data_IF_174469986261
#
_entry.id   IF_174469986261
#
_cell.length_a   1.000
_cell.length_b   1.000
_cell.length_c   1.000
_cell.angle_alpha   90.00
_cell.angle_beta   90.00
_cell.angle_gamma   90.00
#
_symmetry.space_group_name_H-M   'P 1'
#
loop_
_entity.id
_entity.type
_entity.pdbx_description
1 polymer ?
#
# COMPACT_ATOMS: atom_id res chain seq x y z
N UNK A 1 -46.74 -12.77 -13.31
CA UNK A 1 -46.28 -14.08 -13.53
C UNK A 1 -45.28 -14.45 -13.29
N UNK A 2 -44.05 -14.82 -12.89
CA UNK A 2 -44.57 -15.50 -11.78
C UNK A 2 -43.80 -15.06 -10.34
N UNK A 3 -44.00 -15.08 -9.21
CA UNK A 3 -43.87 -16.45 -8.13
C UNK A 3 -42.44 -16.04 -7.23
N UNK A 4 -42.39 -15.43 -6.47
CA UNK A 4 -42.95 -15.82 -4.77
C UNK A 4 -42.47 -16.93 -4.43
N UNK A 5 -41.60 -17.15 -3.83
CA UNK A 5 -41.00 -18.06 -2.74
C UNK A 5 -40.20 -16.77 -1.72
N UNK A 6 -40.64 -17.47 -0.22
CA UNK A 6 -40.04 -16.77 0.91
C UNK A 6 -40.02 -17.76 2.14
N UNK A 7 -38.42 -17.79 2.27
CA UNK A 7 -38.30 -18.76 3.92
C UNK A 7 -37.43 -17.60 4.61
N UNK A 8 -38.00 -17.00 5.52
CA UNK A 8 -38.61 -18.02 6.93
C UNK A 8 -37.32 -18.15 7.67
N UNK A 9 -37.13 -17.08 8.75
CA UNK A 9 -35.93 -17.54 9.68
C UNK A 9 -35.47 -18.75 10.27
N UNK A 10 -34.48 -18.96 10.95
CA UNK A 10 -34.52 -18.50 12.56
C UNK A 10 -33.71 -18.12 13.22
N UNK A 11 -34.33 -17.04 14.41
CA UNK A 11 -33.98 -15.97 15.32
C UNK A 11 -33.02 -16.60 16.16
N UNK A 12 -31.95 -16.73 16.33
CA UNK A 12 -31.19 -16.77 17.28
C UNK A 12 -31.36 -16.04 18.59
N UNK A 13 -31.81 -17.08 19.96
CA UNK A 13 -32.30 -16.42 21.22
C UNK A 13 -31.22 -16.03 21.82
N UNK A 14 -30.82 -14.99 23.24
CA UNK A 14 -30.09 -14.44 23.44
C UNK A 14 -29.73 -15.26 24.72
N UNK A 15 -28.70 -15.45 25.27
CA UNK A 15 -28.17 -16.18 26.66
C UNK A 15 -28.94 -15.81 28.16
N UNK A 16 -29.85 -17.01 28.48
CA UNK A 16 -30.01 -16.73 29.90
C UNK A 16 -29.04 -16.09 31.05
N UNK A 17 -29.75 -15.75 32.36
CA UNK A 17 -28.33 -15.50 33.24
C UNK A 17 -28.53 -16.55 33.84
N UNK A 18 -27.15 -16.73 35.09
CA UNK A 18 -27.15 -17.77 36.08
C UNK A 18 -27.93 -17.73 37.02
N UNK A 19 -28.80 -18.87 37.44
CA UNK A 19 -29.59 -19.36 38.39
C UNK A 19 -28.80 -19.48 39.48
N UNK A 20 -29.43 -19.17 40.53
CA UNK A 20 -28.95 -19.19 41.92
C UNK A 20 -29.41 -20.77 42.07
N UNK A 21 -28.53 -21.88 43.07
CA UNK A 21 -29.29 -23.08 43.84
C UNK A 21 -27.50 -23.48 43.87
N UNK A 22 -27.43 -23.65 45.56
CA UNK A 22 -26.36 -24.38 46.38
C UNK A 22 -26.41 -23.70 47.83
N UNK A 23 -27.01 -23.79 48.35
CA UNK A 23 -27.03 -23.78 50.10
C UNK A 23 -26.65 -25.47 50.36
N UNK A 24 -25.48 -25.78 50.42
CA UNK A 24 -25.33 -26.71 51.99
C UNK A 24 -23.76 -26.77 51.60
N UNK A 25 -23.17 -26.38 53.13
CA UNK A 25 -22.41 -26.98 53.65
C UNK A 25 -21.81 -25.64 54.97
N UNK A 26 -22.56 -26.56 56.37
CA UNK A 26 -21.83 -26.00 57.60
C UNK A 26 -21.16 -26.90 58.24
N UNK A 27 -20.10 -26.22 58.60
CA UNK A 27 -19.56 -27.02 59.87
C UNK A 27 -19.46 -26.43 61.15
N UNK A 28 -20.56 -26.77 62.22
CA UNK A 28 -20.79 -26.14 63.73
C UNK A 28 -19.59 -26.92 64.43
N UNK A 29 -18.71 -25.62 64.73
CA UNK A 29 -17.82 -26.31 66.54
C UNK A 29 -17.47 -24.76 66.57
N UNK A 30 -17.84 -23.91 67.64
CA UNK A 30 -17.90 -24.57 69.03
C UNK A 30 -17.18 -23.40 69.12
N UNK A 31 -17.17 -22.86 70.67
CA UNK A 31 -16.72 -22.21 71.78
C UNK A 31 -16.17 -21.08 71.39
N UNK A 32 -16.88 -19.47 71.36
CA UNK A 32 -16.15 -17.91 71.77
C UNK A 32 -15.91 -18.18 73.12
N UNK A 33 -14.42 -18.03 73.83
CA UNK A 33 -14.04 -18.12 75.02
C UNK A 33 -14.58 -17.32 75.27
N UNK A 34 -15.29 -17.11 76.52
CA UNK A 34 -15.94 -16.06 77.44
C UNK A 34 -14.78 -15.61 78.35
N UNK A 35 -14.52 -13.78 78.00
CA UNK A 35 -13.05 -13.59 78.87
C UNK A 35 -13.37 -14.05 80.36
N UNK A 36 -12.66 -14.32 80.96
CA UNK A 36 -12.77 -14.72 82.28
C UNK A 36 -11.50 -13.44 82.96
N UNK A 37 -12.77 -13.18 83.69
CA UNK A 37 -12.12 -11.66 84.72
C UNK A 37 -10.98 -11.66 85.73
N UNK A 38 -10.17 -10.88 86.21
CA UNK A 38 -9.15 -11.50 86.62
C UNK A 38 -9.29 -12.27 88.43
N UNK A 39 -9.01 -13.41 88.55
CA UNK A 39 -9.16 -13.96 89.83
C UNK A 39 -8.29 -13.51 90.93
N UNK A 40 -8.60 -12.55 91.63
CA UNK A 40 -7.59 -11.72 93.01
C UNK A 40 -7.78 -13.02 93.77
N UNK A 41 -6.91 -14.09 94.18
CA UNK A 41 -6.56 -14.25 95.27
C UNK A 41 -5.14 -14.00 95.85
N UNK A 42 -5.48 -12.88 96.81
CA UNK A 42 -4.10 -12.18 97.60
C UNK A 42 -4.19 -12.90 98.73
N UNK A 43 -3.02 -13.72 99.15
CA UNK A 43 -2.15 -14.23 99.99
C UNK A 43 -1.48 -12.59 100.57
N UNK A 44 -1.79 -12.38 102.35
CA UNK A 44 -1.51 -11.37 102.76
C UNK A 44 -0.35 -11.71 103.91
N UNK A 45 0.71 -11.77 103.58
CA UNK A 45 1.77 -12.37 104.37
C UNK A 45 2.14 -10.92 105.38
N UNK A 46 1.39 -11.32 106.83
CA UNK A 46 2.26 -10.13 107.66
C UNK A 46 3.06 -10.84 108.42
N UNK A 47 4.18 -9.82 107.74
CA UNK A 47 5.54 -10.01 108.34
C UNK A 47 5.59 -10.58 110.22
N UNK A 48 6.74 -11.51 110.57
CA UNK A 48 7.35 -12.53 111.58
C UNK A 48 7.54 -10.79 112.55
N UNK A 49 6.93 -10.93 113.44
CA UNK A 49 7.03 -10.72 115.26
C UNK A 49 5.94 -11.55 116.34
N UNK A 50 6.37 -12.57 117.13
CA UNK A 50 5.46 -12.92 118.00
C UNK A 50 4.39 -14.22 117.43
N UNK A 51 4.73 -15.64 118.69
CA UNK A 51 4.52 -17.10 117.88
C UNK A 51 2.71 -17.31 118.00
N UNK A 52 2.55 -18.15 117.00
CA UNK A 52 1.81 -19.25 117.00
C UNK A 52 0.66 -18.69 115.78
N UNK A 53 0.43 -19.82 115.35
CA UNK A 53 -0.48 -19.77 113.95
C UNK A 53 -2.06 -19.84 114.02
N UNK A 54 -2.50 -18.95 114.60
CA UNK A 54 -4.09 -19.15 114.45
C UNK A 54 -4.82 -18.53 113.02
N UNK A 55 -5.43 -20.28 112.32
CA UNK A 55 -5.96 -20.11 110.93
C UNK A 55 -7.24 -19.10 111.47
N UNK A 56 -7.51 -17.54 110.98
CA UNK A 56 -8.69 -17.35 111.06
C UNK A 56 -9.41 -17.17 109.86
N UNK A 57 -11.10 -17.75 108.81
CA UNK A 57 -11.16 -17.83 107.61
C UNK A 57 -11.96 -16.14 108.23
N UNK A 58 -11.88 -15.31 106.69
CA UNK A 58 -12.51 -14.24 106.74
C UNK A 58 -13.92 -13.62 106.88
N UNK A 59 -14.54 -14.93 107.09
CA UNK A 59 -16.42 -15.51 106.86
C UNK A 59 -16.24 -14.92 108.27
N UNK A 60 -15.64 -15.13 109.25
CA UNK A 60 -15.97 -14.68 111.03
C UNK A 60 -15.89 -13.78 111.41
N UNK A 61 -15.01 -12.38 110.64
CA UNK A 61 -14.89 -11.31 111.45
C UNK A 61 -15.79 -9.81 110.49
N UNK A 62 -16.71 -10.28 109.41
CA UNK A 62 -17.66 -9.61 109.32
C UNK A 62 -18.95 -9.96 109.78
N UNK A 63 -18.95 -9.29 110.78
CA UNK A 63 -20.55 -9.21 111.45
C UNK A 63 -22.19 -9.25 110.58
N UNK A 64 -22.63 -10.35 111.13
CA UNK A 64 -24.03 -10.35 110.72
C UNK A 64 -24.50 -8.50 110.64
N UNK A 65 -25.01 -8.15 109.32
CA UNK A 65 -25.36 -6.63 108.64
C UNK A 65 -26.85 -7.99 107.90
N UNK A 66 -27.66 -7.75 108.67
CA UNK A 66 -29.05 -8.46 107.88
C UNK A 66 -28.85 -8.66 106.32
N UNK A 67 -29.30 -9.07 106.00
CA UNK A 67 -30.42 -10.06 105.08
C UNK A 67 -31.32 -8.62 104.28
N UNK A 68 -30.73 -8.04 103.48
CA UNK A 68 -32.19 -7.44 102.95
C UNK A 68 -33.31 -7.93 102.99
N UNK A 69 -34.03 -8.28 103.85
CA UNK A 69 -35.39 -8.98 103.13
C UNK A 69 -36.01 -8.25 102.10
N UNK A 70 -36.12 -8.47 100.91
CA UNK A 70 -36.70 -8.09 99.79
C UNK A 70 -37.91 -8.00 99.82
N UNK A 71 -38.55 -6.68 100.08
CA UNK A 71 -39.75 -6.67 100.29
C UNK A 71 -40.73 -6.10 99.06
N UNK A 72 -41.95 -6.66 98.65
CA UNK A 72 -42.42 -6.66 97.72
C UNK A 72 -42.54 -5.27 96.77
N UNK A 73 -42.76 -4.29 97.70
CA UNK A 73 -42.79 -3.04 97.31
C UNK A 73 -41.08 -2.39 96.72
N UNK A 74 -39.99 -2.86 96.78
CA UNK A 74 -38.49 -2.86 96.53
C UNK A 74 -38.00 -3.42 94.97
N UNK A 75 -38.90 -4.76 95.30
CA UNK A 75 -38.98 -5.57 94.26
C UNK A 75 -39.95 -4.44 92.90
N UNK A 76 -41.16 -4.51 93.09
CA UNK A 76 -41.55 -3.29 92.15
C UNK A 76 -40.61 -2.39 91.64
N UNK A 77 -39.71 -1.59 92.50
CA UNK A 77 -39.22 -0.31 92.09
C UNK A 77 -37.98 -0.66 91.46
N UNK A 78 -37.68 -2.17 91.41
CA UNK A 78 -36.21 -2.60 91.20
C UNK A 78 -36.61 -3.16 89.60
N UNK A 79 -37.89 -3.78 89.60
CA UNK A 79 -38.37 -3.41 88.26
C UNK A 79 -38.83 -2.76 87.23
N UNK A 80 -39.53 -1.85 87.50
CA UNK A 80 -39.40 -0.51 86.87
C UNK A 80 -38.62 0.41 86.44
N UNK A 81 -37.39 -0.12 87.45
CA UNK A 81 -35.79 0.71 87.25
C UNK A 81 -35.09 -0.06 85.97
N UNK A 82 -35.43 -1.54 85.92
CA UNK A 82 -34.63 -2.34 84.97
C UNK A 82 -35.80 -1.97 83.91
N UNK A 83 -36.43 -2.30 83.56
CA UNK A 83 -37.32 -1.83 82.65
C UNK A 83 -37.38 -0.52 81.91
N UNK A 84 -37.12 0.66 83.01
CA UNK A 84 -36.75 1.93 82.39
C UNK A 84 -35.17 1.91 81.44
N UNK A 85 -34.67 1.05 82.31
CA UNK A 85 -33.18 1.04 81.65
C UNK A 85 -33.17 0.00 80.45
N UNK A 86 -33.90 -0.98 80.21
CA UNK A 86 -34.36 -2.04 79.07
C UNK A 86 -34.75 -1.04 78.34
N UNK A 87 -35.60 -0.58 78.31
CA UNK A 87 -36.44 0.68 77.26
C UNK A 87 -35.12 1.88 76.84
N UNK A 88 -34.33 2.14 77.67
CA UNK A 88 -33.86 2.78 77.17
C UNK A 88 -32.42 2.81 76.80
N UNK A 89 -31.58 1.65 76.90
CA UNK A 89 -30.83 1.03 76.01
C UNK A 89 -31.54 0.17 74.35
N UNK A 90 -32.70 -0.30 74.49
CA UNK A 90 -33.44 -0.36 73.39
C UNK A 90 -33.68 0.72 72.75
N UNK A 91 -34.30 2.06 72.82
CA UNK A 91 -34.75 2.97 72.45
C UNK A 91 -32.56 3.59 71.65
N UNK A 92 -31.98 3.24 72.58
CA UNK A 92 -30.52 3.24 71.76
C UNK A 92 -29.97 2.90 70.54
N UNK A 93 -30.01 1.20 70.91
CA UNK A 93 -29.96 0.35 69.87
C UNK A 93 -31.00 0.59 68.36
N UNK A 94 -32.05 1.05 68.43
CA UNK A 94 -32.63 1.20 67.53
C UNK A 94 -32.39 2.90 66.71
N UNK A 95 -32.07 3.83 67.57
CA UNK A 95 -31.40 5.25 67.32
C UNK A 95 -30.18 4.37 66.31
N UNK A 96 -29.57 3.79 67.29
CA UNK A 96 -27.89 3.54 66.50
C UNK A 96 -28.28 2.52 65.01
N UNK A 97 -29.06 1.72 65.36
CA UNK A 97 -29.57 1.20 63.95
C UNK A 97 -30.41 2.16 63.06
N UNK A 98 -31.38 2.47 62.79
CA UNK A 98 -31.54 3.42 62.35
C UNK A 98 -30.50 4.64 61.31
N UNK A 99 -29.53 4.94 62.14
CA UNK A 99 -28.65 5.75 61.66
C UNK A 99 -27.19 4.93 60.97
N UNK A 100 -27.44 3.84 61.54
CA UNK A 100 -26.52 3.41 60.54
C UNK A 100 -27.19 3.20 59.09
N UNK A 101 -28.67 2.56 59.08
CA UNK A 101 -29.23 1.71 57.61
C UNK A 101 -29.63 3.40 57.05
N UNK A 102 -29.68 4.79 57.78
CA UNK A 102 -29.34 6.07 57.21
C UNK A 102 -27.95 5.91 56.32
N UNK A 103 -26.99 5.95 56.73
CA UNK A 103 -25.97 5.97 56.19
C UNK A 103 -24.90 5.04 55.38
N UNK A 104 -25.90 4.15 55.49
CA UNK A 104 -25.82 2.75 54.33
C UNK A 104 -26.37 3.30 53.11
N UNK A 105 -28.21 3.66 53.85
CA UNK A 105 -28.88 3.82 52.82
C UNK A 105 -28.21 4.94 51.23
N UNK A 106 -27.47 6.04 52.23
CA UNK A 106 -27.18 6.97 51.68
C UNK A 106 -25.03 6.95 50.62
N UNK A 107 -24.82 5.73 51.20
CA UNK A 107 -23.56 5.54 51.22
C UNK A 107 -23.82 4.31 49.42
N UNK A 108 -24.69 3.89 49.61
CA UNK A 108 -25.22 2.81 48.57
C UNK A 108 -25.84 3.74 47.15
N UNK A 109 -26.56 5.28 47.80
CA UNK A 109 -27.19 5.82 46.65
C UNK A 109 -25.91 7.06 46.61
N UNK A 110 -24.80 6.97 46.42
CA UNK A 110 -23.55 7.79 46.21
C UNK A 110 -23.02 6.53 45.01
N UNK A 111 -22.95 5.86 45.58
CA UNK A 111 -21.95 4.53 44.65
C UNK A 111 -22.90 3.97 43.30
N UNK A 112 -24.29 4.28 43.64
CA UNK A 112 -24.99 3.87 42.41
C UNK A 112 -25.27 5.32 41.33
N UNK A 113 -25.46 6.03 41.86
CA UNK A 113 -25.79 7.63 41.29
C UNK A 113 -23.86 7.61 40.27
N UNK A 114 -22.80 7.49 41.41
CA UNK A 114 -21.76 7.38 40.16
C UNK A 114 -21.36 6.61 39.62
N UNK A 115 -22.13 5.34 39.42
CA UNK A 115 -22.26 4.21 38.76
C UNK A 115 -23.18 4.40 37.24
N UNK A 116 -24.37 4.99 37.77
CA UNK A 116 -25.17 5.57 36.78
C UNK A 116 -24.63 7.01 35.66
N UNK A 117 -23.92 7.88 36.05
CA UNK A 117 -23.27 9.09 35.99
C UNK A 117 -22.20 8.32 35.15
N UNK A 118 -21.29 7.33 35.54
CA UNK A 118 -19.94 7.13 34.68
C UNK A 118 -20.31 6.43 33.32
N UNK A 119 -21.73 5.22 33.48
CA UNK A 119 -22.15 4.66 32.31
C UNK A 119 -23.08 5.84 31.92
N UNK A 120 -23.57 6.61 31.82
CA UNK A 120 -24.02 7.72 30.71
C UNK A 120 -23.23 8.32 30.14
N UNK A 121 -21.76 8.96 31.23
CA UNK A 121 -20.49 9.39 30.03
C UNK A 121 -19.85 8.67 29.24
N UNK A 122 -19.94 7.17 29.53
CA UNK A 122 -19.54 6.46 28.36
C UNK A 122 -20.40 6.29 27.25
N UNK A 123 -22.13 5.91 27.51
CA UNK A 123 -22.72 6.28 26.53
C UNK A 123 -22.77 7.35 25.56
N UNK A 124 -22.76 8.46 26.14
CA UNK A 124 -22.78 9.90 25.68
C UNK A 124 -21.16 9.92 24.26
N UNK A 125 -20.18 9.19 24.99
CA UNK A 125 -19.02 9.35 24.31
C UNK A 125 -19.43 8.45 22.77
N UNK A 126 -19.63 7.03 23.19
CA UNK A 126 -19.88 6.08 21.76
C UNK A 126 -21.05 6.50 20.90
N UNK A 127 -21.68 7.60 21.81
CA UNK A 127 -22.61 7.86 20.52
C UNK A 127 -22.26 8.94 19.36
N UNK A 128 -21.17 9.86 20.35
CA UNK A 128 -20.38 11.16 19.90
C UNK A 128 -19.36 10.35 18.58
N UNK A 129 -18.59 9.21 18.83
CA UNK A 129 -17.73 8.87 17.90
C UNK A 129 -18.97 7.75 16.82
N UNK A 130 -19.78 7.23 17.20
CA UNK A 130 -20.16 6.75 16.64
C UNK A 130 -21.26 7.54 15.26
N UNK A 131 -21.86 8.75 15.81
CA UNK A 131 -22.54 9.97 15.39
C UNK A 131 -21.15 10.59 14.00
N UNK A 132 -20.33 11.28 14.68
CA UNK A 132 -18.88 11.17 14.34
C UNK A 132 -18.20 10.45 12.50
N UNK A 133 -18.27 9.13 13.21
CA UNK A 133 -17.80 8.06 12.00
C UNK A 133 -19.15 8.01 10.88
N UNK A 134 -20.37 8.36 11.34
CA UNK A 134 -21.27 8.29 10.13
C UNK A 134 -21.25 9.34 9.24
N UNK A 135 -21.21 10.36 9.99
CA UNK A 135 -21.06 11.61 9.26
C UNK A 135 -19.91 11.59 8.30
N UNK A 136 -18.68 11.32 8.83
CA UNK A 136 -17.59 11.08 7.84
C UNK A 136 -18.09 10.15 6.48
N UNK A 137 -18.37 9.23 6.99
CA UNK A 137 -18.62 8.09 6.04
C UNK A 137 -19.91 8.45 5.04
N UNK A 138 -20.69 9.68 5.06
CA UNK A 138 -21.54 9.86 4.60
C UNK A 138 -20.99 11.08 3.63
N UNK A 139 -19.97 11.95 4.15
CA UNK A 139 -19.28 12.93 3.49
C UNK A 139 -18.27 12.55 2.71
N UNK A 140 -17.25 11.29 3.09
CA UNK A 140 -16.54 10.46 1.84
C UNK A 140 -17.71 10.22 0.89
N UNK A 141 -19.06 9.16 1.23
CA UNK A 141 -19.54 8.75 0.27
C UNK A 141 -19.90 10.17 -1.25
N UNK A 142 -20.70 11.02 -0.35
CA UNK A 142 -20.43 12.07 -1.03
C UNK A 142 -19.80 12.96 -1.95
N UNK A 143 -18.28 12.71 -1.26
CA UNK A 143 -17.33 13.22 -2.36
C UNK A 143 -17.17 12.46 -3.39
N UNK A 144 -17.00 11.27 -3.01
CA UNK A 144 -16.79 9.78 -4.46
C UNK A 144 -18.29 10.48 -5.05
N UNK A 145 -19.37 10.65 -5.04
CA UNK A 145 -20.13 10.66 -5.62
C UNK A 145 -20.45 12.15 -6.97
N UNK A 146 -19.58 12.87 -6.00
CA UNK A 146 -19.04 14.18 -7.06
C UNK A 146 -17.99 13.69 -7.71
N UNK A 147 -17.13 13.08 -7.21
CA UNK A 147 -16.03 12.96 -7.92
C UNK A 147 -16.27 11.72 -9.08
N UNK A 148 -17.63 11.12 -9.35
CA UNK A 148 -17.49 10.15 -10.11
C UNK A 148 -18.67 11.41 -11.64
N UNK A 149 -19.58 11.93 -10.78
CA UNK A 149 -19.92 13.09 -11.93
C UNK A 149 -19.08 13.80 -12.37
N UNK A 150 -18.35 14.28 -12.04
CA UNK A 150 -17.25 15.31 -12.34
C UNK A 150 -16.77 14.65 -13.25
N UNK A 151 -16.17 13.15 -13.24
CA UNK A 151 -15.52 12.47 -14.17
C UNK A 151 -16.34 12.13 -15.39
N UNK A 152 -17.51 11.76 -15.22
CA UNK A 152 -18.51 11.81 -15.84
C UNK A 152 -18.61 12.56 -16.88
N UNK A 153 -18.44 13.56 -16.25
CA UNK A 153 -18.76 15.47 -17.09
C UNK A 153 -17.14 15.53 -18.11
N UNK A 154 -16.21 14.94 -17.85
CA UNK A 154 -15.14 15.26 -17.99
C UNK A 154 -15.24 13.82 -19.42
N UNK A 155 -15.77 12.81 -19.11
CA UNK A 155 -15.88 12.22 -20.28
C UNK A 155 -16.63 12.60 -21.50
N UNK A 156 -17.76 12.73 -21.02
CA UNK A 156 -18.85 13.42 -22.01
C UNK A 156 -18.44 14.64 -22.52
N UNK A 157 -17.45 15.66 -21.89
CA UNK A 157 -17.04 16.85 -22.71
C UNK A 157 -16.01 16.06 -23.58
N UNK A 158 -14.52 15.09 -23.22
CA UNK A 158 -13.99 14.59 -24.71
C UNK A 158 -14.52 14.13 -25.65
N UNK A 159 -15.59 12.99 -25.57
CA UNK A 159 -16.73 13.07 -26.39
C UNK A 159 -17.07 13.63 -27.39
N UNK A 160 -17.84 14.48 -27.46
CA UNK A 160 -18.78 15.69 -27.73
C UNK A 160 -16.98 16.23 -28.31
N UNK A 161 -16.43 16.27 -27.72
CA UNK A 161 -15.42 17.39 -28.75
C UNK A 161 -14.67 16.19 -29.71
N UNK A 162 -14.51 15.57 -29.42
CA UNK A 162 -13.76 14.42 -30.23
C UNK A 162 -14.98 13.81 -31.65
N UNK A 163 -16.53 13.79 -31.44
CA UNK A 163 -17.44 14.15 -32.22
C UNK A 163 -17.58 15.20 -32.89
N UNK A 164 -17.16 16.15 -32.76
CA UNK A 164 -17.09 17.86 -33.40
C UNK A 164 -15.84 17.96 -33.80
N UNK A 165 -15.09 17.61 -33.40
CA UNK A 165 -13.50 17.78 -34.32
C UNK A 165 -13.87 16.57 -35.81
N UNK A 166 -14.22 15.94 -35.59
CA UNK A 166 -14.75 14.75 -36.64
C UNK A 166 -15.55 15.50 -37.78
N UNK A 167 -16.45 16.04 -37.31
CA UNK A 167 -17.80 16.55 -37.78
C UNK A 167 -16.77 18.11 -38.68
N UNK A 168 -16.20 18.87 -37.81
CA UNK A 168 -15.59 20.31 -38.38
C UNK A 168 -14.65 19.50 -40.19
N UNK A 169 -13.96 18.45 -39.63
CA UNK A 169 -12.52 17.57 -40.41
C UNK A 169 -13.35 17.05 -41.58
N UNK A 170 -14.73 16.55 -41.66
CA UNK A 170 -15.44 16.07 -42.42
C UNK A 170 -16.01 17.27 -43.22
N UNK A 171 -16.72 18.63 -43.14
CA UNK A 171 -16.91 19.78 -43.22
C UNK A 171 -15.49 20.50 -44.00
N UNK A 172 -14.74 20.60 -43.31
CA UNK A 172 -14.03 20.90 -44.36
C UNK A 172 -13.06 19.83 -45.85
N UNK A 173 -13.35 18.42 -45.64
CA UNK A 173 -13.18 17.94 -46.61
C UNK A 173 -13.96 18.24 -47.85
N UNK A 174 -15.39 18.39 -47.56
CA UNK A 174 -16.67 18.59 -48.27
C UNK A 174 -16.31 20.05 -49.21
N UNK A 175 -15.98 21.05 -48.18
CA UNK A 175 -15.88 22.27 -48.55
C UNK A 175 -14.91 22.72 -49.54
N UNK A 176 -13.60 21.90 -49.36
CA UNK A 176 -12.16 21.50 -50.01
C UNK A 176 -12.86 21.43 -51.46
N UNK A 177 -13.03 19.60 -51.52
CA UNK A 177 -13.49 19.20 -52.59
C UNK A 177 -14.95 19.70 -53.32
N UNK A 178 -15.37 20.81 -52.93
CA UNK A 178 -16.40 21.50 -53.69
C UNK A 178 -15.71 23.00 -54.12
N UNK A 179 -14.53 23.16 -53.72
CA UNK A 179 -13.84 24.55 -54.18
C UNK A 179 -12.49 23.94 -55.10
N UNK A 180 -12.28 23.11 -55.28
CA UNK A 180 -11.49 22.30 -55.77
C UNK A 180 -11.84 21.75 -57.26
N UNK A 181 -13.22 21.40 -56.75
CA UNK A 181 -14.15 21.14 -57.96
C UNK A 181 -14.76 22.30 -58.90
N UNK A 182 -15.38 23.47 -58.25
CA UNK A 182 -15.49 24.75 -58.65
C UNK A 182 -14.04 25.08 -59.79
N UNK A 183 -12.55 25.31 -59.03
CA UNK A 183 -11.61 25.76 -59.55
C UNK A 183 -11.09 24.90 -60.68
N UNK A 184 -11.55 23.69 -60.71
CA UNK A 184 -11.23 22.46 -61.82
C UNK A 184 -12.07 22.73 -62.48
N UNK A 185 -13.26 23.06 -62.71
CA UNK A 185 -14.27 23.73 -63.60
C UNK A 185 -13.95 24.81 -64.53
N UNK A 186 -13.55 25.97 -63.59
CA UNK A 186 -13.69 27.19 -63.97
C UNK A 186 -11.94 27.66 -65.00
N UNK A 187 -10.78 26.63 -64.06
CA UNK A 187 -9.35 26.99 -64.91
C UNK A 187 -9.13 25.12 -65.27
N UNK A 188 -10.21 24.72 -65.80
CA UNK A 188 -9.54 23.77 -66.15
C UNK A 188 -8.45 23.49 -67.24
N UNK A 189 -8.34 24.00 -68.54
CA UNK A 189 -7.21 24.11 -69.13
C UNK A 189 -5.75 24.57 -68.54
N UNK A 190 -5.89 25.41 -67.95
CA UNK A 190 -4.22 26.15 -67.17
C UNK A 190 -4.01 24.97 -66.43
N UNK A 191 -4.63 24.11 -65.26
CA UNK A 191 -4.06 23.29 -64.89
C UNK A 191 -4.20 22.04 -65.44
N UNK A 192 -4.41 21.68 -66.50
CA UNK A 192 -4.32 20.54 -66.78
C UNK A 192 -3.01 20.64 -67.86
N UNK A 193 -2.32 21.47 -68.47
CA UNK A 193 -1.52 22.35 -68.74
C UNK A 193 -0.23 22.31 -67.85
N UNK A 194 -0.76 22.82 -66.88
CA UNK A 194 0.55 22.90 -65.87
C UNK A 194 0.77 21.75 -65.38
N UNK A 195 0.04 20.71 -65.06
CA UNK A 195 -0.19 19.19 -64.77
C UNK A 195 0.54 18.13 -66.20
N UNK A 196 0.67 18.40 -67.27
CA UNK A 196 1.23 18.07 -68.59
C UNK A 196 2.64 18.39 -68.21
N UNK A 197 2.92 19.70 -67.99
CA UNK A 197 4.41 20.13 -67.87
C UNK A 197 5.18 19.44 -67.03
N UNK A 198 4.59 18.96 -65.58
CA UNK A 198 5.15 18.77 -64.24
C UNK A 198 5.01 17.42 -64.59
N UNK A 199 4.10 16.53 -65.26
CA UNK A 199 4.59 15.12 -66.00
C UNK A 199 5.78 15.44 -66.53
N UNK A 200 6.02 15.60 -67.35
CA UNK A 200 6.70 15.89 -68.78
C UNK A 200 8.28 16.34 -68.06
N UNK A 201 7.99 17.26 -67.04
CA UNK A 201 9.33 17.72 -66.06
C UNK A 201 9.56 16.40 -65.70
N UNK A 202 8.86 15.91 -64.41
CA UNK A 202 9.35 14.39 -63.71
C UNK A 202 9.91 13.62 -64.92
N UNK A 203 9.14 13.00 -66.07
CA UNK A 203 9.55 12.41 -66.92
C UNK A 203 10.61 12.56 -67.82
N UNK A 204 11.34 14.18 -67.80
CA UNK A 204 12.95 14.42 -68.36
C UNK A 204 13.88 14.19 -67.09
N UNK A 205 13.15 14.28 -66.25
CA UNK A 205 13.99 14.19 -64.52
C UNK A 205 14.55 12.96 -64.61
N UNK A 206 13.68 11.43 -64.77
CA UNK A 206 14.19 10.01 -64.91
C UNK A 206 14.98 10.03 -65.93
N UNK A 207 15.27 10.63 -67.04
CA UNK A 207 16.00 10.59 -68.04
C UNK A 207 17.72 11.92 -68.02
N UNK A 208 17.49 12.00 -67.14
CA UNK A 208 19.01 12.85 -66.11
C UNK A 208 19.71 11.82 -65.59
N UNK A 209 21.10 11.86 -65.97
CA UNK A 209 21.96 10.92 -65.27
C UNK A 209 23.08 11.92 -65.02
N UNK A 210 23.61 11.31 -63.82
CA UNK A 210 25.20 12.16 -62.97
C UNK A 210 26.14 11.29 -63.13
N UNK A 211 27.00 11.55 -64.23
CA UNK A 211 28.45 10.12 -64.10
C UNK A 211 29.29 11.21 -63.24
N UNK A 212 29.44 10.87 -62.06
CA UNK A 212 31.13 11.03 -61.12
C UNK A 212 32.39 10.38 -61.30
N UNK A 213 33.02 10.62 -61.80
CA UNK A 213 34.24 10.02 -61.55
C UNK A 213 35.37 10.96 -60.92
N UNK A 214 36.43 10.03 -60.76
CA UNK A 214 38.02 10.58 -60.41
C UNK A 214 38.00 11.90 -61.43
N UNK A 215 39.01 13.15 -60.67
CA UNK A 215 39.33 14.03 -61.53
C UNK A 215 40.55 14.10 -62.21
N UNK A 216 41.23 12.89 -62.64
CA UNK A 216 42.13 12.55 -63.20
C UNK A 216 41.92 11.56 -64.36
N UNK A 217 40.55 10.88 -64.45
CA UNK A 217 39.93 9.96 -65.58
C UNK A 217 38.72 11.12 -66.25
N UNK A 218 38.64 12.74 -65.82
CA UNK A 218 37.53 13.05 -66.29
C UNK A 218 37.72 13.74 -67.69
N UNK A 219 38.86 13.88 -68.19
CA UNK A 219 38.99 13.95 -69.66
C UNK A 219 38.75 12.46 -70.70
N UNK A 220 38.90 11.47 -69.70
CA UNK A 220 38.84 10.36 -70.87
C UNK A 220 37.11 10.03 -70.72
N UNK A 221 36.40 9.91 -69.51
CA UNK A 221 35.63 9.77 -69.20
C UNK A 221 34.75 10.56 -69.75
N UNK A 222 34.58 11.93 -69.93
CA UNK A 222 34.43 12.97 -71.25
C UNK A 222 34.39 12.17 -72.88
N UNK A 223 35.54 11.75 -73.58
CA UNK A 223 35.24 11.06 -74.21
C UNK A 223 34.77 9.51 -74.16
N UNK A 224 34.86 9.05 -73.34
CA UNK A 224 34.17 7.83 -73.49
C UNK A 224 32.59 7.96 -73.87
N UNK A 225 32.09 9.00 -72.66
CA UNK A 225 30.83 9.36 -72.39
C UNK A 225 30.20 9.92 -74.03
N UNK A 226 31.00 10.70 -74.48
CA UNK A 226 30.98 11.52 -76.38
C UNK A 226 30.45 10.20 -77.04
N UNK A 227 31.28 9.44 -77.28
CA UNK A 227 31.14 7.77 -77.91
C UNK A 227 29.83 7.14 -77.33
N UNK A 228 29.42 7.00 -76.32
CA UNK A 228 28.42 6.36 -75.74
C UNK A 228 26.98 6.98 -76.80
N UNK A 229 26.74 8.16 -75.92
CA UNK A 229 25.68 9.22 -76.74
C UNK A 229 26.14 9.37 -78.21
N UNK A 230 26.91 9.10 -78.85
CA UNK A 230 27.05 9.24 -80.41
C UNK A 230 26.36 7.45 -80.50
N UNK A 231 26.79 6.43 -80.01
CA UNK A 231 26.03 5.31 -80.34
C UNK A 231 24.40 5.09 -79.96
N UNK A 232 24.26 6.08 -78.63
CA UNK A 232 22.91 5.63 -78.20
C UNK A 232 22.45 6.85 -78.02
N UNK A 233 22.04 7.51 -78.64
CA UNK A 233 21.27 8.87 -78.49
C UNK A 233 19.63 8.90 -77.52
N UNK A 234 19.18 7.93 -77.45
CA UNK A 234 17.94 7.40 -76.80
C UNK A 234 18.21 7.48 -75.33
N UNK A 235 19.82 6.98 -74.67
CA UNK A 235 19.75 7.55 -72.97
C UNK A 235 19.31 8.69 -72.30
N UNK A 236 18.90 9.20 -73.06
CA UNK A 236 18.76 10.65 -71.77
C UNK A 236 19.85 11.72 -72.32
N UNK A 237 19.74 12.65 -70.86
CA UNK A 237 20.83 13.27 -70.48
C UNK A 237 21.90 13.12 -69.50
N UNK A 238 22.85 13.15 -69.82
CA UNK A 238 24.38 12.59 -69.26
C UNK A 238 24.65 14.07 -68.61
N UNK A 239 25.05 14.10 -67.63
CA UNK A 239 26.15 14.98 -67.39
C UNK A 239 27.58 14.70 -66.61
N UNK A 240 28.38 15.05 -67.00
CA UNK A 240 29.97 14.33 -66.08
C UNK A 240 30.55 15.45 -64.83
N UNK A 241 30.03 14.80 -63.74
CA UNK A 241 31.24 15.71 -62.45
C UNK A 241 32.41 14.80 -62.38
N UNK A 242 33.27 15.83 -61.67
CA UNK A 242 34.37 15.30 -60.97
C UNK A 242 33.91 14.84 -59.40
N UNK A 243 34.51 14.16 -59.09
CA UNK A 243 34.25 13.87 -57.50
C UNK A 243 35.63 13.60 -56.68
N UNK A 244 35.93 14.53 -56.14
CA UNK A 244 37.57 14.80 -55.13
C UNK A 244 37.44 13.63 -54.18
N UNK A 245 36.74 12.86 -53.68
CA UNK A 245 36.67 11.93 -53.19
C UNK A 245 37.13 10.50 -53.73
N UNK A 246 37.22 10.30 -54.99
CA UNK A 246 36.90 9.36 -55.69
C UNK A 246 38.84 9.34 -56.52
N UNK A 247 39.59 8.39 -55.79
CA UNK A 247 41.08 8.62 -55.72
C UNK A 247 41.39 7.03 -56.35
N UNK A 248 41.18 6.00 -56.32
CA UNK A 248 41.19 5.02 -57.00
C UNK A 248 40.74 4.61 -58.34
N UNK A 249 39.82 5.49 -59.27
CA UNK A 249 39.38 5.21 -59.99
C UNK A 249 38.09 4.48 -60.43
N UNK A 250 37.19 4.73 -61.33
CA UNK A 250 36.23 3.77 -60.95
C UNK A 250 34.81 4.91 -61.51
N UNK A 251 33.65 4.73 -61.75
CA UNK A 251 32.26 5.08 -61.72
C UNK A 251 31.24 5.07 -61.12
N UNK A 252 30.80 6.30 -60.72
CA UNK A 252 29.32 6.71 -60.01
C UNK A 252 28.31 7.12 -61.02
N UNK A 253 27.32 6.15 -60.96
CA UNK A 253 26.27 6.47 -61.57
C UNK A 253 24.73 7.11 -60.41
N UNK A 254 24.34 8.81 -60.62
CA UNK A 254 23.68 8.93 -59.49
C UNK A 254 22.45 9.62 -60.74
N UNK A 255 21.41 8.72 -60.05
CA UNK A 255 19.95 9.40 -61.01
C UNK A 255 18.90 9.94 -59.59
N UNK A 256 17.93 10.60 -59.92
CA UNK A 256 16.83 11.14 -58.54
C UNK A 256 16.70 9.82 -57.42
N UNK A 257 16.64 8.64 -57.99
CA UNK A 257 16.03 7.37 -57.57
C UNK A 257 16.53 6.38 -57.09
N UNK A 258 18.08 6.52 -58.25
CA UNK A 258 19.17 5.62 -58.15
C UNK A 258 20.53 5.93 -58.00
N UNK A 259 21.38 5.42 -56.88
CA UNK A 259 23.09 5.23 -56.94
C UNK A 259 23.82 4.14 -57.19
N UNK A 260 24.08 4.05 -58.42
CA UNK A 260 24.83 2.92 -59.14
C UNK A 260 26.12 3.22 -58.63
N UNK A 261 26.70 2.61 -57.48
CA UNK A 261 28.41 2.87 -57.40
C UNK A 261 28.85 1.95 -57.77
N UNK A 262 30.03 2.28 -58.66
CA UNK A 262 31.04 1.77 -58.95
C UNK A 262 32.58 2.54 -58.87
N UNK A 263 32.77 2.99 -57.68
CA UNK A 263 33.72 3.27 -57.45
C UNK A 263 34.68 1.99 -57.01
N UNK A 264 36.04 1.86 -57.04
CA UNK A 264 36.74 0.96 -57.57
C UNK A 264 37.55 0.69 -55.74
N UNK A 265 37.33 1.74 -55.25
CA UNK A 265 37.76 1.92 -53.54
C UNK A 265 36.78 0.66 -52.93
N UNK A 266 35.70 1.00 -53.15
CA UNK A 266 34.42 0.38 -52.31
C UNK A 266 34.39 -1.12 -53.08
N UNK A 267 34.46 -1.10 -54.30
CA UNK A 267 34.75 -2.34 -55.08
C UNK A 267 35.81 -3.19 -54.73
N UNK A 268 36.95 -2.68 -53.85
CA UNK A 268 37.76 -3.32 -53.47
C UNK A 268 37.81 -3.76 -52.18
N UNK A 269 37.52 -3.12 -51.50
CA UNK A 269 36.88 -3.18 -49.97
C UNK A 269 35.41 -3.86 -49.92
N UNK A 270 35.17 -4.37 -50.60
CA UNK A 270 34.14 -5.84 -50.75
C UNK A 270 34.98 -6.95 -50.56
N UNK A 271 36.37 -7.00 -51.77
CA UNK A 271 37.19 -7.82 -51.62
C UNK A 271 37.90 -7.99 -50.45
N UNK A 272 38.23 -7.07 -50.13
CA UNK A 272 39.19 -7.56 -48.67
C UNK A 272 38.60 -8.49 -47.94
N UNK A 273 37.74 -9.12 -47.11
CA UNK A 273 37.62 -9.96 -46.47
C UNK A 273 37.45 -11.21 -46.94
N UNK A 274 37.90 -12.05 -48.30
CA UNK A 274 38.07 -12.70 -49.36
C UNK A 274 39.75 -13.15 -49.63
N UNK A 275 39.97 -11.45 -49.60
CA UNK A 275 42.02 -11.15 -49.55
C UNK A 275 42.26 -11.50 -48.16
N UNK A 276 41.74 -11.12 -47.30
CA UNK A 276 41.99 -11.67 -45.79
C UNK A 276 42.37 -13.31 -45.59
N UNK A 277 41.39 -14.08 -46.15
CA UNK A 277 41.10 -15.45 -46.07
C UNK A 277 42.38 -16.27 -47.05
N UNK A 278 43.07 -15.32 -47.67
CA UNK A 278 44.14 -15.99 -48.63
C UNK A 278 45.25 -15.69 -47.59
N UNK A 279 45.79 -16.91 -46.37
CA UNK A 279 46.72 -17.23 -45.63
C UNK A 279 47.62 -17.67 -46.62
N UNK A 280 48.73 -17.41 -47.10
CA UNK A 280 49.66 -18.30 -47.47
C UNK A 280 50.18 -19.65 -46.40
N UNK A 281 50.24 -20.96 -46.54
CA UNK A 281 50.15 -21.45 -45.32
C UNK A 281 51.65 -20.91 -45.05
N UNK A 282 51.99 -20.98 -43.59
CA UNK A 282 53.12 -20.53 -43.21
C UNK A 282 54.42 -21.42 -43.20
N UNK A 283 53.88 -23.11 -43.73
CA UNK A 283 55.20 -23.80 -43.89
C UNK A 283 55.83 -23.96 -45.19
N UNK A 284 55.68 -22.45 -45.82
CA UNK A 284 56.77 -22.02 -47.20
C UNK A 284 58.46 -22.10 -46.17
N UNK A 285 57.99 -21.51 -45.15
CA UNK A 285 59.54 -21.52 -44.54
C UNK A 285 59.92 -23.43 -43.43
N UNK A 286 59.02 -23.51 -43.54
CA UNK A 286 59.17 -25.10 -42.55
C UNK A 286 59.58 -25.62 -43.71
N UNK A 287 59.02 -26.16 -44.90
CA UNK A 287 59.26 -26.66 -45.92
C UNK A 287 60.75 -26.28 -46.76
N UNK A 288 60.93 -25.43 -46.49
CA UNK A 288 62.28 -24.92 -46.86
C UNK A 288 63.22 -25.31 -45.63
N UNK A 289 63.23 -25.12 -44.59
CA UNK A 289 63.72 -25.71 -43.19
C UNK A 289 64.31 -27.28 -43.36
N UNK A 290 62.97 -28.31 -43.92
CA UNK A 290 63.35 -29.51 -43.69
C UNK A 290 63.61 -29.59 -44.83
N UNK A 291 63.49 -29.13 -46.14
CA UNK A 291 64.29 -29.41 -47.29
C UNK A 291 65.90 -29.36 -47.18
N UNK A 292 66.47 -27.89 -46.29
CA UNK A 292 67.88 -27.60 -45.81
C UNK A 292 68.49 -28.50 -44.97
N UNK A 293 67.77 -29.14 -44.03
CA UNK A 293 67.89 -30.08 -43.02
C UNK A 293 67.99 -31.72 -43.79
N UNK A 294 67.15 -32.16 -44.86
CA UNK A 294 67.33 -33.33 -45.15
C UNK A 294 69.32 -33.29 -46.35
N UNK A 295 68.99 -31.82 -46.71
CA UNK A 295 70.91 -31.93 -47.32
C UNK A 295 71.92 -32.21 -46.24
N UNK A 296 71.67 -31.80 -44.98
CA UNK A 296 73.24 -31.68 -44.31
C UNK A 296 73.35 -33.17 -43.72
N UNK A 297 72.48 -33.98 -43.89
CA UNK A 297 72.77 -35.61 -43.35
C UNK A 297 72.87 -36.53 -44.55
N UNK A 298 73.55 -36.28 -45.24
CA UNK A 298 74.45 -37.06 -46.31
C UNK A 298 76.09 -36.91 -46.09
N UNK A 299 76.51 -38.23 -45.39
CA UNK A 299 77.82 -38.13 -45.12
C UNK A 299 78.89 -38.22 -46.20
N UNK A 300 79.88 -37.86 -45.74
CA UNK A 300 81.37 -37.09 -46.87
C UNK A 300 81.79 -38.34 -47.26
N UNK A 301 82.49 -37.97 -48.12
CA UNK A 301 83.90 -38.59 -48.96
C UNK A 301 84.99 -37.54 -49.15
N UNK A 302 86.24 -37.07 -48.38
CA UNK A 302 87.00 -36.31 -49.12
C UNK A 302 87.66 -37.18 -50.61
N UNK A 303 88.51 -35.77 -51.53
CA UNK A 303 89.43 -35.41 -52.17
C UNK A 303 89.83 -36.89 -52.15
N UNK A 304 90.14 -36.81 -54.06
CA UNK A 304 91.22 -36.91 -54.61
C UNK A 304 91.29 -36.47 -56.00
#
# INVERSE_FOLDING_TARGET
MNSSSTEQTPLAAPPAPPETAGLADMPAEAARAIPAGPRYSGRVLMGCDSPGPGFVTIQEIEGKRHRPVWDEATEAEYIDRCTRKAEALAREIINQAMHKAEAQAQAIRETEEARVAAAVAEAQHKAETEAQARLDAEVDAHVQAMDALISGIQTLGQEVWAARRKDFATLAKAFARRALGLEMETRRAEILEHLMDEACARLDAHRAFTLKVAPEDFELAQTLLQSVQARRPDLGQWQLAADPGMTLGGVCLETQEMLADNDLGNRLALLEPYLEQLSLPEDLAQARAEAAQHESEAPGVPES
#
